data_IF_963602165024
#
_entry.id   IF_963602165024
#
_cell.length_a   1.000
_cell.length_b   1.000
_cell.length_c   1.000
_cell.angle_alpha   90.00
_cell.angle_beta   90.00
_cell.angle_gamma   90.00
#
_symmetry.space_group_name_H-M   'P 1'
#
loop_
_entity.id
_entity.type
_entity.pdbx_description
1 polymer ?
#
# COMPACT_ATOMS: atom_id res chain seq x y z
N UNK A 1 4.58 -45.04 62.88
CA UNK A 1 3.35 -44.12 62.25
C UNK A 1 3.07 -42.57 62.52
N UNK A 2 4.16 -42.17 61.68
CA UNK A 2 4.51 -40.91 62.08
C UNK A 2 3.75 -39.83 61.30
N UNK A 3 2.57 -39.00 62.41
CA UNK A 3 1.85 -37.71 61.99
C UNK A 3 3.06 -36.68 61.60
N UNK A 4 3.28 -36.12 61.04
CA UNK A 4 3.47 -34.57 60.67
C UNK A 4 3.63 -34.22 59.07
N UNK A 5 3.16 -34.62 57.52
CA UNK A 5 3.13 -34.26 56.50
C UNK A 5 1.82 -33.60 56.41
N UNK A 6 1.80 -32.17 56.80
CA UNK A 6 0.81 -31.55 55.99
C UNK A 6 1.54 -29.97 56.92
N UNK A 7 1.63 -29.14 56.14
CA UNK A 7 2.14 -27.88 56.33
C UNK A 7 2.90 -27.23 55.13
N UNK A 8 3.11 -27.32 53.89
CA UNK A 8 3.83 -26.57 53.16
C UNK A 8 3.01 -25.87 52.13
N UNK A 9 2.93 -24.51 51.85
CA UNK A 9 2.13 -23.79 51.11
C UNK A 9 2.28 -24.32 49.69
N UNK A 10 1.31 -24.59 48.96
CA UNK A 10 1.39 -24.78 47.88
C UNK A 10 2.57 -23.58 46.87
N UNK A 11 3.56 -24.54 46.35
CA UNK A 11 4.11 -23.73 45.64
C UNK A 11 3.77 -23.64 43.95
N UNK A 12 3.36 -23.30 43.32
CA UNK A 12 3.06 -23.59 41.59
C UNK A 12 4.46 -23.80 40.91
N UNK A 13 4.71 -24.80 39.82
CA UNK A 13 5.82 -25.24 39.25
C UNK A 13 6.30 -23.65 38.49
N UNK A 14 7.25 -23.94 38.04
CA UNK A 14 8.60 -22.32 37.76
C UNK A 14 7.74 -22.75 36.35
N UNK A 15 6.53 -21.83 36.16
CA UNK A 15 5.90 -21.17 34.69
C UNK A 15 7.32 -20.03 34.22
N UNK A 16 8.03 -20.58 33.18
CA UNK A 16 9.25 -19.43 32.70
C UNK A 16 8.22 -18.18 32.66
N UNK A 17 8.96 -17.22 33.47
CA UNK A 17 8.42 -15.38 33.26
C UNK A 17 7.85 -15.24 32.02
N UNK A 18 6.52 -14.76 32.16
CA UNK A 18 6.27 -13.59 31.11
C UNK A 18 7.29 -12.54 30.96
N UNK A 19 8.03 -11.99 30.30
CA UNK A 19 9.20 -10.95 29.98
C UNK A 19 8.28 -10.10 29.34
N UNK A 20 7.87 -9.61 30.28
CA UNK A 20 7.61 -8.31 29.57
C UNK A 20 6.40 -8.12 28.69
N UNK A 21 5.57 -7.40 29.09
CA UNK A 21 4.19 -6.71 28.77
C UNK A 21 4.78 -5.42 28.13
N UNK A 22 5.46 -5.63 27.14
CA UNK A 22 5.22 -4.54 26.09
C UNK A 22 3.67 -4.76 25.39
N UNK A 23 2.81 -3.98 25.37
CA UNK A 23 1.91 -3.92 24.16
C UNK A 23 2.19 -3.91 23.27
N UNK A 24 2.70 -4.51 22.14
CA UNK A 24 2.48 -4.28 20.76
C UNK A 24 1.33 -4.66 20.59
N UNK A 25 0.57 -3.33 20.31
CA UNK A 25 -0.36 -3.10 19.46
C UNK A 25 0.40 -3.58 18.29
N UNK A 26 -1.14 -4.70 17.56
CA UNK A 26 -0.23 -5.03 16.48
C UNK A 26 -0.06 -4.35 15.35
N UNK A 27 0.65 -3.75 15.22
CA UNK A 27 1.33 -3.31 14.01
C UNK A 27 0.99 -3.92 13.14
N UNK A 28 -0.03 -3.60 12.15
CA UNK A 28 -0.49 -4.34 11.00
C UNK A 28 0.93 -4.83 10.41
N UNK A 29 1.03 -5.92 9.40
CA UNK A 29 1.97 -6.06 8.60
C UNK A 29 2.50 -4.98 8.19
N UNK A 30 3.71 -4.71 7.97
CA UNK A 30 3.98 -3.53 7.31
C UNK A 30 3.75 -4.04 5.97
N UNK A 31 3.35 -4.26 5.02
CA UNK A 31 3.24 -5.15 3.94
C UNK A 31 4.86 -4.57 3.33
N UNK A 32 5.33 -5.86 2.73
CA UNK A 32 6.37 -5.69 2.30
C UNK A 32 6.83 -4.39 1.57
N UNK A 33 7.87 -4.03 1.43
CA UNK A 33 8.03 -2.82 0.76
C UNK A 33 8.13 -3.05 -1.25
N UNK A 34 6.58 -2.93 -1.07
CA UNK A 34 6.45 -3.29 -2.66
C UNK A 34 7.43 -2.43 -3.43
N UNK A 35 8.32 -3.78 -3.89
CA UNK A 35 9.48 -3.30 -4.65
C UNK A 35 9.99 -2.72 -5.62
N UNK A 36 8.64 -1.81 -5.77
CA UNK A 36 8.88 -0.60 -7.11
C UNK A 36 8.43 0.96 -6.93
N UNK A 37 7.79 0.76 -5.13
CA UNK A 37 7.70 1.95 -4.19
C UNK A 37 8.38 3.25 -4.30
N UNK A 38 9.28 2.55 -4.40
CA UNK A 38 10.78 3.55 -3.78
C UNK A 38 11.43 4.22 -4.79
N UNK A 39 10.93 3.54 -6.18
CA UNK A 39 11.19 3.62 -7.66
C UNK A 39 10.29 4.70 -7.99
N UNK A 40 9.03 4.61 -7.74
CA UNK A 40 8.14 6.03 -8.07
C UNK A 40 7.98 7.26 -6.77
N UNK A 41 8.71 6.96 -5.58
CA UNK A 41 8.61 8.13 -4.74
C UNK A 41 9.71 8.72 -5.30
N UNK A 42 10.86 8.28 -5.45
CA UNK A 42 12.20 8.70 -6.17
C UNK A 42 11.91 9.47 -7.07
N UNK A 43 11.05 9.59 -8.37
CA UNK A 43 11.04 10.14 -9.50
C UNK A 43 10.60 11.28 -9.53
N UNK A 44 9.93 11.49 -8.31
CA UNK A 44 9.03 12.89 -7.88
C UNK A 44 9.72 13.95 -7.23
N UNK A 45 9.45 15.32 -7.68
CA UNK A 45 10.53 16.34 -6.61
C UNK A 45 9.78 15.73 -5.16
N UNK A 46 11.13 16.12 -4.05
CA UNK A 46 11.05 16.38 -3.08
C UNK A 46 10.03 16.59 -2.13
N UNK A 47 9.36 17.79 -2.12
CA UNK A 47 8.56 18.54 -1.65
C UNK A 47 7.00 18.08 -1.67
N UNK A 48 6.59 17.29 -2.98
CA UNK A 48 5.76 16.18 -3.32
C UNK A 48 5.67 14.60 -2.90
N UNK A 49 6.56 14.72 -2.10
CA UNK A 49 6.75 12.72 -1.88
C UNK A 49 5.70 12.49 -0.52
N UNK A 50 4.95 13.09 -0.09
CA UNK A 50 3.65 13.40 0.82
C UNK A 50 2.58 13.42 0.08
N UNK A 51 2.42 13.99 -0.69
CA UNK A 51 1.34 13.70 -2.12
C UNK A 51 1.28 12.41 -2.55
N UNK A 52 2.44 11.95 -3.27
CA UNK A 52 2.88 10.92 -3.97
C UNK A 52 3.11 9.84 -3.26
N UNK A 53 3.05 9.91 -2.12
CA UNK A 53 3.14 8.53 -1.13
C UNK A 53 1.75 8.15 -0.51
N UNK A 54 0.58 9.78 -0.65
CA UNK A 54 -0.50 9.45 -0.73
C UNK A 54 -1.82 8.68 -2.09
N UNK A 55 -1.35 9.06 -2.77
CA UNK A 55 -1.36 8.88 -4.03
C UNK A 55 -1.74 7.54 -4.21
N UNK A 56 -0.18 7.48 -4.19
CA UNK A 56 0.41 5.65 -4.43
C UNK A 56 -0.57 4.92 -3.27
N UNK A 57 -0.66 5.14 -2.07
CA UNK A 57 -1.61 4.51 -1.18
C UNK A 57 -2.92 3.96 -2.06
N UNK A 58 -3.26 5.08 -2.21
CA UNK A 58 -4.68 4.91 -2.69
C UNK A 58 -4.81 4.67 -3.97
N UNK A 59 -4.08 4.22 -5.32
CA UNK A 59 -4.02 3.22 -6.44
C UNK A 59 -3.87 1.95 -5.86
N UNK A 60 -3.18 1.51 -4.93
CA UNK A 60 -3.05 0.08 -3.61
C UNK A 60 -4.19 0.12 -3.53
N UNK A 61 -5.18 0.93 -2.74
CA UNK A 61 -6.41 0.71 -2.44
C UNK A 61 -7.75 0.04 -3.28
N UNK A 62 -7.14 0.58 -4.41
CA UNK A 62 -8.00 0.08 -5.67
C UNK A 62 -7.50 -0.76 -7.09
N UNK A 63 -6.19 -1.52 -6.63
CA UNK A 63 -5.54 -2.49 -7.06
C UNK A 63 -6.57 -3.06 -7.75
N UNK A 64 -7.66 -2.94 -7.95
CA UNK A 64 -8.42 -4.26 -8.98
C UNK A 64 -8.88 -2.92 -10.03
N UNK A 65 -8.29 -2.05 -10.02
CA UNK A 65 -8.50 -1.00 -11.30
C UNK A 65 -7.69 -0.66 -11.89
N UNK A 66 -5.85 -0.53 -11.05
CA UNK A 66 -5.24 0.30 -11.38
C UNK A 66 -4.21 -0.63 -10.58
N UNK A 67 -2.85 -1.29 -11.14
CA UNK A 67 -1.84 -1.65 -10.70
C UNK A 67 -0.67 -1.69 -11.49
N UNK A 68 1.36 -1.72 -11.13
CA UNK A 68 1.76 -2.51 -11.39
C UNK A 68 2.42 -3.57 -11.70
N UNK A 69 3.25 -3.97 -12.82
CA UNK A 69 4.12 -5.12 -12.75
C UNK A 69 5.60 -5.00 -11.57
N UNK A 70 6.34 -5.78 -11.64
CA UNK A 70 7.65 -5.54 -11.26
C UNK A 70 8.96 -4.61 -12.00
N UNK A 71 8.16 -4.45 -13.08
CA UNK A 71 8.65 -3.86 -14.36
C UNK A 71 8.19 -2.38 -14.17
N UNK A 72 7.59 -1.93 -13.16
CA UNK A 72 6.43 -0.50 -13.04
C UNK A 72 6.12 -0.72 -14.91
N UNK A 73 5.29 -1.63 -15.15
CA UNK A 73 4.24 -0.88 -16.79
C UNK A 73 3.06 -1.41 -15.73
N UNK A 74 2.74 -0.62 -16.43
CA UNK A 74 0.76 -0.07 -15.69
C UNK A 74 -0.31 -1.62 -16.45
N UNK A 75 -0.73 -1.81 -15.23
CA UNK A 75 -2.06 -2.45 -15.56
C UNK A 75 -3.17 -1.75 -15.61
N UNK A 76 -4.38 -1.82 -16.43
CA UNK A 76 -5.69 -1.53 -16.08
C UNK A 76 -6.47 -2.64 -16.23
N UNK A 77 -7.41 -2.84 -14.79
CA UNK A 77 -7.56 -4.24 -14.84
C UNK A 77 -6.96 -5.33 -15.28
N UNK A 78 -7.08 -5.81 -16.06
CA UNK A 78 -6.50 -7.01 -16.82
C UNK A 78 -5.71 -6.75 -18.02
N UNK A 79 -5.66 -5.29 -18.74
CA UNK A 79 -4.56 -4.99 -19.80
C UNK A 79 -3.30 -4.63 -19.22
N UNK A 80 -2.93 -4.87 -19.79
CA UNK A 80 -1.20 -4.40 -19.61
C UNK A 80 -0.92 -3.58 -20.74
N UNK A 81 -0.64 -2.08 -20.46
CA UNK A 81 -0.14 -1.18 -20.97
C UNK A 81 1.12 -0.91 -21.27
N UNK A 82 1.60 -1.67 -22.57
CA UNK A 82 3.19 -1.50 -22.92
C UNK A 82 3.88 -0.32 -23.17
N UNK A 83 5.24 -0.42 -22.78
CA UNK A 83 5.80 0.80 -23.11
C UNK A 83 5.54 1.82 -21.97
N UNK A 84 4.95 1.66 -20.85
CA UNK A 84 4.56 2.17 -19.78
C UNK A 84 5.66 2.45 -18.55
N UNK A 85 5.39 3.31 -17.98
CA UNK A 85 6.31 3.40 -16.36
C UNK A 85 6.02 4.00 -15.65
N UNK A 86 5.05 3.82 -14.50
CA UNK A 86 4.63 4.24 -13.53
C UNK A 86 5.74 5.21 -12.80
N UNK A 87 6.62 5.26 -12.50
CA UNK A 87 7.49 6.33 -12.00
C UNK A 87 7.64 7.54 -13.23
N UNK A 88 7.43 7.42 -14.49
CA UNK A 88 7.47 8.43 -15.13
C UNK A 88 6.10 9.15 -15.17
N UNK A 89 4.91 8.22 -15.12
CA UNK A 89 4.16 8.96 -14.81
C UNK A 89 3.77 9.58 -13.65
N UNK A 90 4.07 9.26 -12.31
CA UNK A 90 4.55 10.17 -11.28
C UNK A 90 4.80 11.41 -11.96
N UNK A 91 6.55 11.04 -11.97
CA UNK A 91 6.94 12.43 -12.10
C UNK A 91 6.41 13.50 -12.99
N UNK A 92 5.79 13.16 -13.93
CA UNK A 92 4.77 14.06 -15.20
C UNK A 92 4.00 14.62 -14.18
N UNK A 93 2.78 14.26 -13.55
CA UNK A 93 2.38 14.35 -12.73
C UNK A 93 2.32 15.29 -11.62
N UNK A 94 3.74 15.42 -10.77
CA UNK A 94 3.89 15.98 -9.67
C UNK A 94 5.08 17.04 -10.11
N UNK A 95 5.58 16.94 -11.25
CA UNK A 95 6.32 17.86 -11.80
C UNK A 95 5.30 19.02 -12.62
N UNK A 96 4.30 18.80 -12.72
CA UNK A 96 3.27 19.71 -13.58
C UNK A 96 4.02 19.83 -15.32
N UNK A 97 4.79 18.94 -15.11
CA UNK A 97 5.44 19.37 -16.70
C UNK A 97 4.69 19.24 -17.94
N UNK A 98 3.96 20.00 -18.35
CA UNK A 98 2.91 20.21 -19.52
C UNK A 98 3.80 19.62 -20.87
N UNK A 99 5.15 19.57 -21.18
CA UNK A 99 5.95 19.28 -21.88
C UNK A 99 6.44 17.86 -22.20
N UNK A 100 6.16 17.04 -21.10
CA UNK A 100 5.93 15.81 -21.07
C UNK A 100 4.63 14.89 -21.37
N UNK A 101 3.92 15.19 -21.57
CA UNK A 101 2.20 14.70 -22.04
C UNK A 101 2.21 13.24 -22.90
N UNK A 102 3.53 13.40 -23.89
CA UNK A 102 3.69 12.60 -24.44
C UNK A 102 4.44 11.11 -24.36
N UNK A 103 4.01 10.65 -22.69
CA UNK A 103 4.39 9.59 -22.45
C UNK A 103 3.11 8.56 -22.23
N UNK A 104 3.61 7.50 -23.27
CA UNK A 104 2.67 6.15 -23.56
C UNK A 104 1.85 6.15 -22.10
N UNK A 105 0.19 5.75 -21.96
CA UNK A 105 -0.17 5.50 -21.02
C UNK A 105 -0.61 6.35 -20.49
N UNK A 106 -0.42 7.53 -20.16
CA UNK A 106 -0.56 8.68 -19.16
C UNK A 106 -2.06 9.07 -19.31
N UNK A 107 -3.04 8.90 -20.69
CA UNK A 107 -4.05 9.21 -20.73
C UNK A 107 -5.20 7.92 -19.71
N UNK A 108 -4.86 6.79 -20.27
CA UNK A 108 -5.37 5.73 -19.67
C UNK A 108 -5.20 5.56 -18.06
N UNK A 109 -4.23 5.83 -17.49
CA UNK A 109 -3.92 6.48 -16.40
C UNK A 109 -4.33 7.36 -16.03
N UNK A 110 -4.78 8.55 -16.25
CA UNK A 110 -5.80 9.89 -15.62
C UNK A 110 -7.41 8.92 -15.55
N UNK A 111 -7.56 8.38 -16.92
CA UNK A 111 -8.99 7.93 -17.15
C UNK A 111 -9.35 6.39 -16.05
N UNK A 112 -8.11 6.02 -15.63
CA UNK A 112 -8.47 5.20 -14.72
C UNK A 112 -8.70 5.71 -13.37
N UNK A 113 -7.33 6.90 -12.68
CA UNK A 113 -7.53 7.48 -11.62
C UNK A 113 -9.38 7.90 -11.57
N UNK A 114 -9.26 8.39 -12.79
CA UNK A 114 -11.15 9.29 -12.54
C UNK A 114 -12.07 8.31 -12.14
N UNK A 115 -11.73 7.20 -12.74
CA UNK A 115 -12.87 5.56 -12.57
C UNK A 115 -12.74 5.42 -10.71
N UNK A 116 -11.64 5.17 -10.57
CA UNK A 116 -11.90 5.13 -9.20
C UNK A 116 -12.22 6.43 -7.78
N UNK A 117 -11.97 7.14 -8.64
CA UNK A 117 -12.66 8.58 -7.73
C UNK A 117 -13.98 8.54 -7.79
N UNK A 118 -14.82 8.01 -9.08
CA UNK A 118 -16.32 7.97 -9.40
C UNK A 118 -16.51 6.57 -8.60
N UNK A 119 -15.82 5.64 -8.59
CA UNK A 119 -16.24 4.40 -8.01
C UNK A 119 -16.57 4.90 -6.08
N UNK A 120 -15.74 6.05 -5.53
CA UNK A 120 -16.91 6.53 -4.56
C UNK A 120 -18.17 7.35 -4.82
N UNK A 121 -18.55 7.07 -5.52
CA UNK A 121 -19.77 8.05 -6.31
C UNK A 121 -20.88 7.10 -6.57
N UNK A 122 -20.85 6.28 -5.50
CA UNK A 122 -22.15 4.97 -5.98
C UNK A 122 -22.91 4.95 -7.59
N UNK A 123 -22.97 3.69 -7.71
CA UNK A 123 -23.20 3.26 -8.52
C UNK A 123 -23.87 3.85 -9.98
N UNK A 124 -23.59 3.18 -11.56
CA UNK A 124 -23.55 3.92 -12.84
C UNK A 124 -25.33 4.35 -12.68
N UNK A 125 -25.68 5.77 -13.02
CA UNK A 125 -26.67 6.03 -13.37
C UNK A 125 -26.64 6.58 -14.69
N UNK A 126 -26.31 5.81 -16.02
CA UNK A 126 -26.38 5.76 -17.70
C UNK A 126 -27.06 4.42 -18.00
N UNK A 127 -28.54 4.50 -17.36
CA UNK A 127 -29.59 3.47 -18.16
C UNK A 127 -30.59 5.01 -18.01
N UNK A 128 -30.10 5.96 -19.13
CA UNK A 128 -31.45 6.00 -20.08
C UNK A 128 -31.15 6.95 -20.65
#
# INVERSE_FOLDING_TARGET
MNIEEYNLPWKPPEEPAPLNNIEVKPMLPRKEEDSYDHVVLNSVPQGMKIEASKALDFIKEHSNILKWNDKGEILIGNELISKTNIADVFNIIFTHNKKKTNVAGIQEFLAALNLMRLGRISRPLWKM
#
